data_IF_534365421653
#
_entry.id   IF_534365421653
#
_cell.length_a   1.000
_cell.length_b   1.000
_cell.length_c   1.000
_cell.angle_alpha   90.00
_cell.angle_beta   90.00
_cell.angle_gamma   90.00
#
_symmetry.space_group_name_H-M   'P 1'
#
loop_
_entity.id
_entity.type
_entity.pdbx_description
1 polymer ?
#
# COMPACT_ATOMS: atom_id res chain seq x y z
N UNK A 1 -14.04 -0.27 10.28
CA UNK A 1 -13.22 0.30 10.55
C UNK A 1 -12.83 1.31 9.01
N UNK A 2 -12.19 0.64 7.98
CA UNK A 2 -11.91 1.07 6.62
C UNK A 2 -12.84 1.62 5.72
N UNK A 3 -14.22 1.00 5.67
CA UNK A 3 -15.45 1.43 4.81
C UNK A 3 -15.59 3.29 5.15
N UNK A 4 -15.71 2.94 6.62
CA UNK A 4 -16.78 4.21 7.88
C UNK A 4 -15.50 5.25 7.29
N UNK A 5 -13.69 5.57 7.05
CA UNK A 5 -12.62 5.68 6.54
C UNK A 5 -12.83 6.62 5.18
N UNK A 6 -12.79 5.45 4.55
CA UNK A 6 -13.16 5.84 3.19
C UNK A 6 -14.38 6.71 2.74
N UNK A 7 -15.35 6.55 3.23
CA UNK A 7 -16.69 6.82 2.92
C UNK A 7 -16.47 8.40 3.24
N UNK A 8 -16.44 8.76 4.55
CA UNK A 8 -15.97 10.44 5.09
C UNK A 8 -15.32 10.94 4.25
N UNK A 9 -13.85 10.48 3.87
CA UNK A 9 -12.81 10.94 2.85
C UNK A 9 -13.68 11.29 1.57
N UNK A 10 -14.23 10.45 0.82
CA UNK A 10 -14.80 10.57 -0.01
C UNK A 10 -16.17 11.47 -0.06
N UNK A 11 -16.67 11.71 0.61
CA UNK A 11 -17.97 12.53 1.13
C UNK A 11 -17.52 14.22 1.13
N UNK A 12 -16.56 14.18 1.71
CA UNK A 12 -15.45 15.28 2.02
C UNK A 12 -14.65 15.88 0.45
N UNK A 13 -14.82 14.81 0.10
CA UNK A 13 -14.03 15.02 -1.30
C UNK A 13 -14.76 15.45 -2.23
N UNK A 14 -16.32 15.21 -2.60
CA UNK A 14 -17.54 15.16 -3.06
C UNK A 14 -17.91 17.09 -3.06
N UNK A 15 -18.18 16.75 -1.48
CA UNK A 15 -18.36 18.72 -1.49
C UNK A 15 -17.32 19.66 -1.70
N UNK A 16 -16.15 19.30 -1.54
CA UNK A 16 -14.83 20.16 -1.99
C UNK A 16 -15.22 20.35 -3.30
N UNK A 17 -15.51 19.19 -4.44
CA UNK A 17 -15.46 18.99 -5.16
C UNK A 17 -16.55 19.91 -5.86
N UNK A 18 -18.00 19.85 -5.53
CA UNK A 18 -19.36 20.84 -5.73
C UNK A 18 -18.74 22.11 -5.60
N UNK A 19 -18.28 22.90 -3.72
CA UNK A 19 -17.52 24.05 -3.91
C UNK A 19 -16.82 24.58 -5.33
N UNK A 20 -16.04 23.55 -5.56
CA UNK A 20 -15.56 23.76 -6.64
C UNK A 20 -15.61 24.23 -8.25
N UNK A 21 -16.53 22.59 -8.24
CA UNK A 21 -17.38 23.41 -9.59
C UNK A 21 -18.32 24.19 -9.71
N UNK A 22 -19.28 25.07 -8.55
CA UNK A 22 -19.85 26.26 -8.75
C UNK A 22 -18.64 27.75 -8.85
N UNK A 23 -17.28 27.38 -8.14
CA UNK A 23 -16.71 28.41 -8.41
C UNK A 23 -16.18 28.33 -10.04
N UNK A 24 -15.82 27.27 -10.20
CA UNK A 24 -15.47 27.49 -12.24
C UNK A 24 -16.45 27.76 -12.92
N UNK A 25 -17.76 27.18 -13.22
CA UNK A 25 -18.89 28.03 -13.22
C UNK A 25 -18.95 29.80 -13.43
N UNK A 26 -19.10 30.20 -12.28
CA UNK A 26 -19.06 31.33 -11.87
C UNK A 26 -17.67 32.24 -12.70
N UNK A 27 -16.60 31.28 -12.91
CA UNK A 27 -15.39 31.70 -13.65
C UNK A 27 -15.47 31.89 -15.30
N UNK A 28 -16.79 31.65 -15.25
CA UNK A 28 -16.91 31.04 -17.64
C UNK A 28 -16.27 29.77 -17.66
N UNK A 29 -16.06 29.03 -17.05
CA UNK A 29 -15.23 27.95 -17.62
C UNK A 29 -15.96 26.90 -18.62
N UNK A 30 -15.23 26.77 -19.58
CA UNK A 30 -16.31 26.27 -20.88
C UNK A 30 -17.02 24.58 -20.27
N UNK A 31 -18.23 24.41 -21.07
CA UNK A 31 -19.22 23.63 -20.52
C UNK A 31 -18.36 22.56 -20.78
N UNK A 32 -17.45 22.05 -21.67
CA UNK A 32 -16.36 21.05 -22.07
C UNK A 32 -15.85 20.56 -20.55
N UNK A 33 -14.84 21.60 -20.39
CA UNK A 33 -14.23 21.59 -18.91
C UNK A 33 -14.62 21.36 -18.11
N UNK A 34 -15.47 21.61 -17.76
CA UNK A 34 -16.81 21.23 -16.65
C UNK A 34 -17.27 20.05 -16.56
N UNK A 35 -17.74 19.46 -17.83
CA UNK A 35 -17.80 17.90 -17.86
C UNK A 35 -16.85 17.08 -17.57
N UNK A 36 -15.56 17.37 -17.50
CA UNK A 36 -14.17 16.66 -17.81
C UNK A 36 -14.26 16.52 -16.37
N UNK A 37 -14.31 17.90 -15.74
CA UNK A 37 -13.96 17.70 -13.71
C UNK A 37 -14.64 17.00 -13.29
N UNK A 38 -15.87 17.14 -13.74
CA UNK A 38 -17.43 16.22 -12.98
C UNK A 38 -17.29 15.11 -13.12
N UNK A 39 -17.21 14.37 -14.75
CA UNK A 39 -16.13 12.96 -15.15
C UNK A 39 -15.34 12.34 -14.07
N UNK A 40 -14.23 12.94 -14.16
CA UNK A 40 -12.93 12.21 -13.88
C UNK A 40 -13.32 12.55 -11.73
N UNK A 41 -13.97 13.60 -11.44
CA UNK A 41 -14.11 13.61 -9.98
C UNK A 41 -15.15 12.00 -9.54
N UNK A 42 -16.16 12.05 -9.99
CA UNK A 42 -17.23 11.23 -9.85
C UNK A 42 -16.79 10.00 -10.09
N UNK A 43 -15.66 9.50 -11.33
CA UNK A 43 -15.15 7.89 -11.36
C UNK A 43 -14.14 8.13 -10.21
N UNK A 44 -13.20 8.71 -9.91
CA UNK A 44 -12.40 8.38 -8.82
C UNK A 44 -13.43 8.24 -6.87
N UNK A 45 -13.90 9.27 -7.01
CA UNK A 45 -14.85 9.09 -5.71
C UNK A 45 -16.16 7.49 -5.76
N UNK A 46 -16.25 7.41 -7.15
CA UNK A 46 -17.02 6.03 -6.77
C UNK A 46 -15.83 4.90 -6.59
N UNK A 47 -14.77 4.88 -6.89
CA UNK A 47 -14.01 3.78 -6.79
C UNK A 47 -14.13 3.05 -5.33
N UNK A 48 -14.08 3.68 -4.02
CA UNK A 48 -14.53 2.76 -2.94
C UNK A 48 -15.58 2.46 -2.61
N UNK A 49 -17.23 3.07 -2.83
CA UNK A 49 -18.14 2.11 -3.12
C UNK A 49 -18.25 0.75 -4.17
N UNK A 50 -17.83 1.01 -5.17
CA UNK A 50 -17.55 0.12 -5.91
C UNK A 50 -16.55 -1.39 -5.71
N UNK A 51 -15.78 -1.01 -4.79
CA UNK A 51 -14.65 -1.85 -4.29
C UNK A 51 -15.85 -3.15 -3.25
N UNK A 52 -16.65 -2.11 -2.54
CA UNK A 52 -17.39 -2.34 -1.68
C UNK A 52 -18.78 -3.36 -1.69
N UNK A 53 -19.04 -2.91 -2.83
CA UNK A 53 -20.19 -3.56 -3.45
C UNK A 53 -19.65 -4.80 -4.68
N UNK A 54 -18.86 -4.61 -5.26
CA UNK A 54 -17.90 -5.84 -5.45
C UNK A 54 -17.55 -6.96 -4.74
N UNK A 55 -17.05 -6.70 -3.55
CA UNK A 55 -16.58 -7.52 -2.29
C UNK A 55 -17.80 -8.17 -2.11
N UNK A 56 -19.01 -7.22 -1.93
CA UNK A 56 -20.29 -7.95 -1.36
C UNK A 56 -21.04 -8.89 -2.21
N UNK A 57 -20.80 -8.66 -3.39
CA UNK A 57 -21.38 -10.03 -4.15
C UNK A 57 -20.66 -10.79 -4.47
N UNK A 58 -19.02 -10.72 -4.36
CA UNK A 58 -18.09 -11.48 -4.85
C UNK A 58 -18.47 -12.50 -3.21
N UNK A 59 -19.02 -13.94 -3.84
CA UNK A 59 -18.89 -15.04 -2.46
C UNK A 59 -17.05 -15.62 -2.39
N UNK A 60 -16.21 -15.54 -3.49
CA UNK A 60 -15.15 -16.06 -3.49
C UNK A 60 -14.29 -15.04 -3.27
N UNK A 61 -13.53 -14.22 -2.84
CA UNK A 61 -12.35 -13.57 -3.06
C UNK A 61 -11.19 -13.85 -3.66
N UNK A 62 -11.03 -13.80 -4.44
CA UNK A 62 -9.84 -14.44 -5.24
C UNK A 62 -8.25 -13.31 -5.49
N UNK A 63 -7.42 -13.82 -5.51
CA UNK A 63 -6.04 -12.74 -5.66
C UNK A 63 -6.11 -11.87 -6.70
N UNK A 64 -6.80 -12.02 -7.99
CA UNK A 64 -7.15 -11.18 -8.55
C UNK A 64 -7.91 -9.84 -8.21
N UNK A 65 -8.63 -10.51 -7.09
CA UNK A 65 -10.03 -9.59 -7.02
C UNK A 65 -9.42 -8.29 -5.79
N UNK A 66 -8.27 -8.97 -5.30
CA UNK A 66 -8.03 -8.33 -3.95
C UNK A 66 -6.30 -7.37 -4.41
N UNK A 67 -5.83 -7.82 -5.74
CA UNK A 67 -4.86 -6.92 -6.37
C UNK A 67 -5.94 -5.96 -7.21
N UNK A 68 -7.01 -5.86 -7.84
CA UNK A 68 -7.59 -4.80 -8.38
C UNK A 68 -8.21 -3.81 -7.26
N UNK A 69 -8.65 -4.58 -6.26
CA UNK A 69 -8.96 -3.83 -4.59
C UNK A 69 -7.92 -2.65 -4.14
N UNK A 70 -6.86 -3.38 -4.31
CA UNK A 70 -5.66 -2.75 -3.87
C UNK A 70 -5.34 -1.74 -4.90
N UNK A 71 -5.14 -1.71 -6.00
CA UNK A 71 -5.22 -0.45 -7.24
C UNK A 71 -5.79 0.14 -7.27
N UNK A 72 -7.46 0.13 -7.15
CA UNK A 72 -8.70 1.29 -7.08
C UNK A 72 -8.38 1.95 -5.96
N UNK A 73 -8.43 0.95 -4.94
CA UNK A 73 -7.90 2.06 -3.92
C UNK A 73 -6.50 2.96 -3.55
N UNK A 74 -5.19 2.77 -4.19
CA UNK A 74 -4.24 3.10 -4.41
C UNK A 74 -4.68 4.68 -5.49
N UNK A 75 -5.49 4.38 -6.44
CA UNK A 75 -5.46 5.34 -7.43
C UNK A 75 -6.26 6.37 -6.63
N UNK A 76 -7.61 5.70 -6.00
CA UNK A 76 -8.29 6.87 -5.40
C UNK A 76 -7.71 7.36 -4.03
N UNK A 77 -6.84 7.15 -3.32
CA UNK A 77 -6.11 7.37 -2.72
C UNK A 77 -4.96 8.82 -3.39
N UNK A 78 -4.76 8.42 -4.41
CA UNK A 78 -3.45 9.34 -4.87
C UNK A 78 -4.13 10.59 -5.65
N UNK A 79 -5.34 10.32 -6.08
CA UNK A 79 -6.29 11.60 -6.47
C UNK A 79 -6.92 12.19 -5.47
N UNK A 80 -7.96 11.57 -4.28
CA UNK A 80 -8.67 12.43 -3.28
C UNK A 80 -7.83 12.66 -2.15
N UNK A 81 -6.87 12.42 -2.02
CA UNK A 81 -5.99 13.28 -0.74
C UNK A 81 -5.19 14.40 -0.90
N UNK A 82 -4.57 14.47 -2.13
CA UNK A 82 -3.86 15.47 -2.93
C UNK A 82 -5.65 16.97 -3.61
N UNK A 83 -6.40 16.78 -3.40
CA UNK A 83 -7.96 17.32 -3.68
C UNK A 83 -7.47 17.50 -2.35
N UNK A 84 -8.26 16.77 -1.12
CA UNK A 84 -8.34 17.12 -0.16
C UNK A 84 -7.39 18.40 0.29
N UNK A 85 -5.80 18.16 0.47
CA UNK A 85 -5.22 19.31 0.78
C UNK A 85 -4.91 20.45 0.04
N UNK A 86 -5.03 20.38 -0.67
CA UNK A 86 -5.46 21.91 -2.00
C UNK A 86 -6.68 22.68 -1.59
N UNK A 87 -7.88 21.95 -1.42
CA UNK A 87 -9.02 22.52 -0.57
C UNK A 87 -9.40 23.09 0.32
N UNK A 88 -8.39 22.35 1.37
CA UNK A 88 -7.92 22.95 2.59
C UNK A 88 -7.53 24.39 2.86
N UNK A 89 -6.37 23.88 2.20
CA UNK A 89 -5.23 25.64 2.10
C UNK A 89 -6.20 26.73 0.74
N UNK A 90 -7.34 26.43 0.01
CA UNK A 90 -8.26 27.08 -0.53
C UNK A 90 -8.66 27.80 0.65
N UNK A 91 -9.58 27.09 1.72
CA UNK A 91 -10.71 27.63 2.73
C UNK A 91 -10.01 28.40 3.18
N UNK A 92 -8.77 28.05 3.72
CA UNK A 92 -7.81 29.50 4.89
C UNK A 92 -7.42 30.85 4.04
N UNK A 93 -7.54 30.85 2.63
CA UNK A 93 -6.78 31.67 1.71
C UNK A 93 -5.98 31.58 1.12
N UNK A 94 -5.07 30.28 1.55
CA UNK A 94 -3.80 29.88 1.12
C UNK A 94 -3.30 29.13 -0.23
N UNK A 95 -3.86 29.64 -1.64
CA UNK A 95 -4.70 28.31 -2.62
C UNK A 95 -2.87 28.14 -3.30
N UNK A 96 -2.18 28.83 -3.34
CA UNK A 96 -0.71 28.42 -3.75
C UNK A 96 0.10 27.68 -2.98
N UNK A 97 -0.16 27.51 -1.20
CA UNK A 97 0.40 26.24 -0.98
C UNK A 97 -0.31 24.83 -0.47
N UNK A 98 -1.67 25.74 -1.29
CA UNK A 98 -2.45 24.07 -1.19
C UNK A 98 -2.32 23.39 -2.79
N UNK A 99 -1.46 24.14 -3.79
CA UNK A 99 -1.14 23.02 -5.03
C UNK A 99 0.45 22.71 -4.47
N UNK A 100 1.19 23.27 -3.66
CA UNK A 100 2.51 22.48 -2.86
C UNK A 100 2.12 21.73 -2.10
N UNK A 101 1.15 21.37 -1.21
CA UNK A 101 0.66 20.37 -0.27
C UNK A 101 0.40 19.26 -1.33
N UNK A 102 -0.77 19.21 -2.46
CA UNK A 102 -1.22 18.64 -3.20
C UNK A 102 -0.17 17.84 -3.73
N UNK A 103 0.87 18.38 -4.47
CA UNK A 103 1.62 17.90 -4.95
C UNK A 103 2.79 17.10 -4.15
N UNK A 104 3.08 17.54 -2.62
CA UNK A 104 3.95 16.97 -2.04
C UNK A 104 3.27 15.68 -1.41
N UNK A 105 1.80 15.54 -1.22
CA UNK A 105 0.97 14.50 -1.20
C UNK A 105 1.03 13.62 -2.20
N UNK A 106 0.82 14.09 -3.26
CA UNK A 106 0.82 12.57 -4.08
C UNK A 106 2.32 12.36 -4.34
N UNK A 107 3.32 12.79 -4.14
CA UNK A 107 4.38 12.48 -4.51
C UNK A 107 4.90 11.50 -3.31
N UNK A 108 4.78 11.89 -2.27
CA UNK A 108 4.83 11.11 -0.67
C UNK A 108 4.09 9.73 -0.96
N UNK A 109 3.17 9.77 -1.77
CA UNK A 109 2.05 8.19 -2.32
C UNK A 109 2.95 7.66 -3.23
N UNK A 110 3.29 8.54 -3.93
CA UNK A 110 4.04 7.61 -5.70
C UNK A 110 5.43 6.86 -4.87
N UNK A 111 5.88 7.85 -4.18
CA UNK A 111 7.26 7.18 -3.50
C UNK A 111 7.13 6.11 -2.60
N UNK A 112 6.07 6.18 -1.37
CA UNK A 112 5.41 5.15 -0.52
C UNK A 112 5.33 4.08 -1.35
N UNK A 113 4.39 4.00 -2.46
CA UNK A 113 4.14 2.61 -2.94
C UNK A 113 5.12 2.13 -4.30
N UNK A 114 6.46 2.69 -4.72
CA UNK A 114 7.54 2.46 -5.83
C UNK A 114 8.24 2.25 -4.64
N UNK A 115 8.86 3.02 -4.12
CA UNK A 115 10.38 3.27 -3.32
C UNK A 115 10.62 2.93 -2.43
N UNK A 116 9.51 3.28 -1.25
CA UNK A 116 9.35 2.97 0.11
C UNK A 116 8.78 1.21 0.45
N UNK A 117 7.78 1.03 -0.38
CA UNK A 117 6.99 -0.50 -0.30
C UNK A 117 8.67 -1.51 -0.43
N UNK A 118 9.85 -1.32 -1.28
CA UNK A 118 10.51 -2.21 -1.73
C UNK A 118 11.64 -1.70 -1.27
N UNK A 119 11.49 -1.37 0.00
CA UNK A 119 13.10 -0.82 0.75
C UNK A 119 12.69 -2.19 2.35
N UNK A 120 14.12 -3.12 2.28
CA UNK A 120 14.11 -4.03 3.16
C UNK A 120 15.28 -3.24 4.34
N UNK A 121 14.45 -3.78 5.23
CA UNK A 121 15.30 -2.60 6.91
C UNK A 121 15.88 -4.12 7.52
N UNK A 122 16.72 -4.05 7.99
CA UNK A 122 17.11 -5.33 8.71
C UNK A 122 17.36 -4.46 10.40
N UNK A 123 17.09 -5.13 11.27
CA UNK A 123 16.95 -4.56 12.64
C UNK A 123 17.22 -5.63 13.06
N UNK A 124 18.70 -5.20 14.19
CA UNK A 124 19.38 -6.09 15.01
C UNK A 124 19.21 -5.85 16.55
N UNK A 125 19.06 -6.83 16.97
CA UNK A 125 18.82 -6.96 18.59
C UNK A 125 19.38 -7.74 19.47
N UNK A 126 20.65 -7.51 19.87
CA UNK A 126 21.39 -8.70 20.73
C UNK A 126 20.74 -8.79 22.22
N UNK A 127 20.65 -10.56 22.72
CA UNK A 127 20.31 -10.65 23.42
C UNK A 127 20.64 -11.54 24.62
N UNK A 128 21.26 -10.54 25.70
CA UNK A 128 22.52 -11.31 26.37
C UNK A 128 21.36 -11.54 27.81
N UNK A 129 21.71 -12.79 28.63
CA UNK A 129 21.31 -13.58 29.70
C UNK A 129 22.22 -14.79 30.16
N UNK A 130 22.17 -14.36 31.66
CA UNK A 130 23.53 -15.30 32.43
C UNK A 130 22.30 -16.72 32.10
N UNK A 131 21.55 -16.73 31.79
CA UNK A 131 20.70 -18.27 31.53
C UNK A 131 20.98 -18.78 30.16
N UNK A 132 21.31 -18.00 28.85
CA UNK A 132 22.02 -18.70 27.83
C UNK A 132 23.46 -19.18 27.42
N UNK A 133 23.72 -20.64 27.61
CA UNK A 133 24.51 -21.71 27.43
C UNK A 133 25.04 -21.08 26.58
N UNK A 134 26.43 -20.89 26.66
CA UNK A 134 27.94 -20.00 26.24
C UNK A 134 27.64 -20.78 24.72
N UNK A 135 27.52 -21.90 23.82
CA UNK A 135 26.96 -22.76 22.74
C UNK A 135 26.05 -21.36 21.70
N UNK A 136 25.60 -20.90 22.60
CA UNK A 136 24.72 -20.10 21.67
C UNK A 136 25.67 -18.47 21.29
N UNK A 137 26.67 -18.47 22.42
CA UNK A 137 27.64 -16.91 21.61
C UNK A 137 27.34 -16.91 20.15
N UNK A 138 27.20 -15.39 19.64
CA UNK A 138 27.41 -15.27 18.47
C UNK A 138 26.14 -15.99 17.45
N UNK A 139 25.27 -16.53 17.69
CA UNK A 139 24.25 -17.30 17.41
C UNK A 139 23.15 -16.90 16.80
N UNK A 140 23.10 -16.48 15.61
CA UNK A 140 22.08 -15.43 14.58
C UNK A 140 20.28 -16.13 14.72
N UNK A 141 19.86 -15.62 14.96
CA UNK A 141 18.40 -16.02 14.23
C UNK A 141 17.93 -14.43 13.41
N UNK A 142 17.09 -14.99 12.26
CA UNK A 142 16.54 -14.11 11.19
C UNK A 142 15.05 -14.67 11.49
N UNK A 143 14.40 -13.51 12.09
CA UNK A 143 12.88 -13.55 11.65
C UNK A 143 12.59 -12.72 10.63
N UNK A 144 11.80 -13.30 9.82
CA UNK A 144 10.60 -12.66 9.19
C UNK A 144 9.31 -13.05 8.59
N UNK A 145 8.15 -11.83 8.85
CA UNK A 145 6.70 -12.27 8.13
C UNK A 145 6.61 -11.32 7.34
N UNK A 146 5.25 -11.49 6.83
CA UNK A 146 4.31 -10.46 6.55
C UNK A 146 4.23 -10.47 4.96
N UNK A 147 5.03 -11.98 4.30
CA UNK A 147 5.30 -11.60 2.86
C UNK A 147 4.00 -11.18 2.17
N UNK A 148 3.11 -11.57 2.56
CA UNK A 148 1.52 -11.40 1.10
C UNK A 148 1.88 -11.77 -0.19
N UNK A 149 2.24 -13.15 0.02
CA UNK A 149 2.83 -12.94 -2.18
C UNK A 149 1.68 -12.95 -2.93
N UNK A 150 0.40 -12.20 -2.44
CA UNK A 150 -0.71 -12.09 -3.73
C UNK A 150 -1.21 -10.84 -3.50
N UNK A 151 -0.25 -9.98 -3.09
CA UNK A 151 0.11 -8.31 -3.30
C UNK A 151 1.27 -8.45 -3.74
N UNK A 152 2.05 -8.99 -4.18
CA UNK A 152 3.20 -8.43 -4.52
C UNK A 152 3.38 -8.22 -5.92
N UNK A 153 3.88 -6.76 -6.31
CA UNK A 153 3.97 -6.31 -7.91
C UNK A 153 4.83 -7.29 -9.16
N UNK A 154 5.97 -7.78 -8.14
CA UNK A 154 6.85 -8.37 -8.57
C UNK A 154 7.40 -9.60 -8.02
N UNK A 155 6.63 -10.29 -7.74
CA UNK A 155 6.90 -11.71 -6.93
C UNK A 155 7.83 -12.17 -7.03
N UNK A 156 8.22 -12.87 -7.81
CA UNK A 156 9.77 -13.37 -8.04
C UNK A 156 11.25 -12.24 -7.71
N UNK A 157 10.88 -11.42 -8.42
CA UNK A 157 11.91 -10.34 -7.89
C UNK A 157 12.34 -10.17 -6.40
N UNK A 158 10.80 -9.45 -6.08
CA UNK A 158 10.51 -9.10 -4.71
C UNK A 158 11.36 -10.30 -3.58
N UNK A 159 10.73 -11.49 -3.96
CA UNK A 159 11.10 -12.41 -3.09
C UNK A 159 12.22 -13.06 -2.80
N UNK A 160 12.74 -12.98 -4.39
CA UNK A 160 14.60 -13.27 -4.54
C UNK A 160 15.05 -12.05 -3.44
N UNK A 161 14.82 -11.04 -3.52
CA UNK A 161 15.72 -9.93 -2.79
C UNK A 161 15.61 -10.32 -0.89
N UNK A 162 14.41 -10.67 -0.70
CA UNK A 162 14.23 -10.92 0.77
C UNK A 162 14.88 -12.10 1.14
N UNK A 163 15.05 -13.52 0.19
CA UNK A 163 15.57 -14.59 0.52
C UNK A 163 17.01 -14.35 0.16
N UNK A 164 17.66 -13.51 -0.60
CA UNK A 164 19.32 -13.19 -1.13
C UNK A 164 19.23 -11.88 0.60
N UNK A 165 18.32 -11.09 0.93
CA UNK A 165 18.74 -10.23 2.56
C UNK A 165 19.09 -11.27 3.80
N UNK A 166 18.30 -11.87 3.49
CA UNK A 166 18.02 -13.21 4.92
C UNK A 166 19.28 -14.00 4.55
N UNK A 167 19.89 -14.22 3.61
CA UNK A 167 20.73 -15.34 3.57
C UNK A 167 22.17 -14.40 3.69
N UNK A 168 22.28 -12.95 3.40
CA UNK A 168 23.64 -12.49 3.40
C UNK A 168 24.18 -11.88 4.63
N UNK A 169 22.59 -12.06 5.67
CA UNK A 169 23.18 -11.78 7.27
C UNK A 169 23.34 -13.32 7.73
N UNK A 170 23.72 -14.12 7.20
CA UNK A 170 24.31 -15.54 7.68
C UNK A 170 23.73 -15.82 8.94
N UNK A 171 22.40 -16.77 9.26
CA UNK A 171 21.88 -16.62 10.01
C UNK A 171 22.21 -18.31 10.47
N UNK A 172 21.72 -18.61 11.74
CA UNK A 172 22.38 -20.18 11.73
C UNK A 172 20.48 -20.33 12.31
N UNK A 173 19.62 -19.68 12.02
CA UNK A 173 17.66 -20.11 12.13
C UNK A 173 17.54 -19.06 11.58
N UNK A 174 16.33 -19.52 10.67
CA UNK A 174 15.46 -18.27 10.05
C UNK A 174 14.63 -19.22 10.52
N UNK A 175 13.14 -18.12 11.09
CA UNK A 175 12.07 -18.38 11.74
C UNK A 175 11.26 -17.77 10.90
N UNK A 176 9.97 -17.92 10.76
CA UNK A 176 8.90 -17.39 9.53
C UNK A 176 7.57 -17.36 11.07
N UNK A 177 7.11 -16.16 10.88
CA UNK A 177 6.39 -15.76 12.08
C UNK A 177 4.66 -15.83 11.53
N UNK A 178 4.66 -15.63 9.93
CA UNK A 178 2.69 -16.24 9.34
C UNK A 178 3.06 -15.11 8.45
N UNK A 179 1.47 -14.90 7.66
CA UNK A 179 1.26 -14.21 6.67
C UNK A 179 2.05 -14.19 5.54
N UNK A 180 2.24 -15.53 4.99
CA UNK A 180 2.77 -15.73 3.50
C UNK A 180 2.03 -15.57 2.48
N UNK A 181 0.95 -15.43 2.46
CA UNK A 181 -0.23 -15.52 1.54
C UNK A 181 -1.09 -14.97 2.03
N UNK A 182 -1.96 -13.96 1.23
CA UNK A 182 -3.32 -12.69 1.61
C UNK A 182 -4.40 -14.03 1.87
N UNK A 183 -4.88 -15.03 0.79
CA UNK A 183 -5.82 -16.05 0.82
C UNK A 183 -6.07 -17.03 0.54
N UNK A 184 -5.09 -17.61 -0.25
CA UNK A 184 -5.22 -18.77 -0.83
C UNK A 184 -3.60 -19.48 -1.14
N UNK A 185 -3.30 -20.48 -0.76
CA UNK A 185 -2.46 -21.74 -0.68
C UNK A 185 -1.59 -21.55 -2.14
N UNK A 186 -2.57 -21.45 -3.18
CA UNK A 186 -1.59 -21.34 -4.48
C UNK A 186 -1.30 -20.14 -5.07
N UNK A 187 -1.20 -19.42 -3.78
CA UNK A 187 -0.15 -17.75 -4.28
C UNK A 187 1.12 -18.05 -4.13
N UNK A 188 1.08 -19.81 -3.25
CA UNK A 188 2.73 -20.25 -3.06
C UNK A 188 2.87 -21.29 -4.31
N UNK A 189 3.30 -20.61 -5.18
CA UNK A 189 3.83 -21.17 -6.38
C UNK A 189 4.94 -21.80 -6.42
N UNK A 190 5.29 -22.67 -7.39
CA UNK A 190 6.71 -23.66 -7.74
C UNK A 190 7.41 -22.33 -7.52
N UNK A 191 7.71 -21.13 -7.74
CA UNK A 191 8.91 -20.26 -7.88
C UNK A 191 8.88 -19.71 -6.26
N UNK A 192 7.86 -19.55 -6.05
CA UNK A 192 8.42 -18.96 -4.71
C UNK A 192 8.93 -20.05 -3.97
N UNK A 193 8.23 -21.27 -3.71
CA UNK A 193 8.54 -22.23 -3.17
C UNK A 193 10.27 -22.44 -3.49
N UNK A 194 10.78 -22.66 -4.31
CA UNK A 194 11.86 -22.48 -4.94
C UNK A 194 12.86 -21.51 -4.05
N UNK A 195 12.25 -20.01 -3.96
CA UNK A 195 13.30 -19.46 -3.80
C UNK A 195 13.12 -19.07 -1.65
N UNK A 196 11.88 -19.60 -1.81
CA UNK A 196 12.34 -19.77 0.13
C UNK A 196 12.64 -20.86 0.52
N UNK A 197 12.71 -21.89 -0.14
CA UNK A 197 13.91 -22.92 -0.12
C UNK A 197 15.01 -23.24 -0.99
N UNK A 198 15.37 -21.63 -1.12
CA UNK A 198 16.76 -21.57 -0.92
C UNK A 198 17.15 -20.78 -0.11
N UNK A 199 16.73 -20.33 1.17
CA UNK A 199 17.23 -20.14 2.56
C UNK A 199 18.16 -21.19 3.40
N UNK A 200 19.14 -20.51 3.52
CA UNK A 200 20.34 -20.95 4.37
C UNK A 200 19.79 -20.88 5.75
N UNK A 201 20.40 -21.61 6.49
CA UNK A 201 20.67 -21.81 7.66
C UNK A 201 20.55 -23.26 8.20
N UNK A 202 21.96 -23.52 9.68
CA UNK A 202 22.61 -24.64 9.80
C UNK A 202 21.45 -25.80 10.33
N UNK A 203 20.90 -24.84 10.83
CA UNK A 203 19.53 -25.20 11.76
C UNK A 203 17.77 -25.19 11.69
N UNK A 204 17.85 -25.17 10.26
CA UNK A 204 16.61 -24.14 9.46
C UNK A 204 16.10 -22.75 9.65
#
# INVERSE_FOLDING_TARGET
MFLWFTSILTLAAAAADIIHYRRLRRRGTSARNLRLFVALAAATDALPPVIALTDALSRDNTTGFMLFAMWAFWVWMITVLPRIACYFFRLVGLPRAGIAAGICVAALLIWGTTRGRTQIRVSRTEVCSKRIPAGFDGFRIVQFSDVHLGTLVCPEAELSRIADSINSLHPDLVVFCGDLVNIRGSELDARAMRLLGGLRAPYG
#
